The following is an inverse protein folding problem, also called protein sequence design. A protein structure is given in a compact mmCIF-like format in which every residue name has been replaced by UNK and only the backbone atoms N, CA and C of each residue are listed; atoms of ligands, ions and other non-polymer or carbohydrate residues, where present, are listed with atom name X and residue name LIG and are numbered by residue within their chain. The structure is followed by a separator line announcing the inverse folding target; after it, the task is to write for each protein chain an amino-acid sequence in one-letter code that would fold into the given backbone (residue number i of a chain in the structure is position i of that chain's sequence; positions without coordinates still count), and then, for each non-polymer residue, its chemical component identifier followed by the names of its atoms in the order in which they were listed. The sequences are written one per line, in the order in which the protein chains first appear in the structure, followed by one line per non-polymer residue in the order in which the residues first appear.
data_IF_215030113520
#
_entry.id   IF_215030113520
#
_cell.length_a   1.000
_cell.length_b   1.000
_cell.length_c   1.000
_cell.angle_alpha   90.00
_cell.angle_beta   90.00
_cell.angle_gamma   90.00
#
_symmetry.space_group_name_H-M   'P 1'
#
loop_
_entity.id
_entity.type
_entity.pdbx_description
1 polymer ?
#
# COMPACT_ATOMS: atom_id res chain seq x y z
N UNK A 1 -6.76 -17.94 33.86
CA UNK A 1 -5.26 -17.69 33.49
C UNK A 1 -5.39 -16.56 32.52
N UNK A 2 -4.27 -15.26 32.79
CA UNK A 2 -4.23 -14.36 32.48
C UNK A 2 -3.55 -14.35 31.00
N UNK A 3 -3.74 -14.88 29.85
CA UNK A 3 -2.70 -14.48 28.64
C UNK A 3 -2.18 -13.44 28.77
N UNK A 4 -0.77 -13.32 28.96
CA UNK A 4 0.05 -11.90 29.15
C UNK A 4 0.40 -12.03 27.28
N UNK A 5 0.43 -11.16 26.98
CA UNK A 5 1.06 -10.47 25.50
C UNK A 5 2.08 -9.25 25.34
N UNK A 6 2.94 -9.61 25.28
CA UNK A 6 3.60 -7.95 24.39
C UNK A 6 3.46 -7.60 23.29
N UNK A 7 3.07 -6.09 23.11
CA UNK A 7 3.28 -5.64 21.92
C UNK A 7 4.19 -4.45 22.07
N UNK A 8 5.14 -4.86 20.41
CA UNK A 8 5.79 -3.94 20.55
C UNK A 8 5.59 -2.48 19.61
N UNK A 9 5.47 -1.62 20.61
CA UNK A 9 5.40 -0.14 19.56
C UNK A 9 6.86 0.61 18.99
N UNK A 10 6.00 1.62 18.04
CA UNK A 10 7.50 2.18 17.72
C UNK A 10 7.04 3.61 18.14
N UNK A 11 7.90 4.16 18.87
CA UNK A 11 7.88 5.82 19.73
C UNK A 11 7.87 6.44 18.17
N UNK A 12 6.71 7.20 17.90
CA UNK A 12 6.36 8.36 16.97
C UNK A 12 6.16 9.67 17.54
N UNK A 13 5.83 9.48 18.78
CA UNK A 13 5.40 10.76 19.71
C UNK A 13 4.89 10.18 21.14
N UNK A 14 4.97 11.73 22.10
CA UNK A 14 4.22 11.17 23.62
C UNK A 14 2.89 11.47 23.08
N UNK A 15 2.06 12.27 22.04
CA UNK A 15 1.11 12.54 21.95
C UNK A 15 -0.24 11.86 21.80
N UNK A 16 0.63 10.60 20.83
CA UNK A 16 -0.42 9.93 20.23
C UNK A 16 -0.89 8.61 20.89
N UNK A 17 -0.44 8.49 22.10
CA UNK A 17 -0.62 7.27 23.33
C UNK A 17 -2.10 6.88 23.89
N UNK A 18 -2.34 8.44 24.54
CA UNK A 18 -3.53 8.21 25.49
C UNK A 18 -4.58 7.96 24.71
N UNK A 19 -5.16 8.53 23.26
CA UNK A 19 -6.03 8.03 22.48
C UNK A 19 -5.84 6.39 22.07
N UNK A 20 -5.04 6.25 22.15
CA UNK A 20 -4.68 4.21 21.91
C UNK A 20 -4.88 3.23 23.00
N UNK A 21 -4.32 3.29 24.01
CA UNK A 21 -4.84 3.10 25.32
C UNK A 21 -6.02 2.41 25.92
N UNK A 22 -6.95 3.38 26.15
CA UNK A 22 -8.36 2.98 26.63
C UNK A 22 -9.05 2.39 25.12
N UNK A 23 -8.98 2.35 24.00
CA UNK A 23 -9.58 1.75 23.82
C UNK A 23 -8.72 -0.11 23.26
N UNK A 24 -7.49 -0.17 23.54
CA UNK A 24 -6.67 -1.37 23.36
C UNK A 24 -7.43 -2.32 24.61
N UNK A 25 -7.48 -1.64 25.73
CA UNK A 25 -8.28 -1.77 27.09
C UNK A 25 -9.24 -2.50 27.25
N UNK A 26 -10.13 -1.43 26.98
CA UNK A 26 -11.91 -2.20 26.52
C UNK A 26 -11.80 -3.24 25.67
N UNK A 27 -11.45 -2.63 24.90
CA UNK A 27 -11.79 -4.19 23.55
C UNK A 27 -11.27 -5.84 23.82
N UNK A 28 -9.96 -5.73 24.80
CA UNK A 28 -9.59 -6.99 25.33
C UNK A 28 -9.15 -7.29 26.45
N UNK A 29 -10.09 -7.06 27.18
CA UNK A 29 -10.03 -6.88 28.72
C UNK A 29 -9.49 -8.19 29.25
N UNK A 30 -9.07 -9.21 28.47
CA UNK A 30 -9.16 -10.77 29.10
C UNK A 30 -7.63 -10.94 28.64
N UNK A 31 -6.39 -10.05 28.24
CA UNK A 31 -5.56 -9.89 28.13
C UNK A 31 -5.05 -9.05 29.08
N UNK A 32 -3.63 -8.94 29.25
CA UNK A 32 -2.81 -8.10 30.35
C UNK A 32 -1.67 -7.60 29.52
N UNK A 33 -1.24 -6.62 28.71
CA UNK A 33 -0.47 -5.86 27.59
C UNK A 33 0.27 -5.36 28.49
N UNK A 34 1.38 -5.86 27.92
CA UNK A 34 2.91 -5.65 28.70
C UNK A 34 3.30 -4.86 27.33
N UNK A 35 3.58 -3.41 27.75
CA UNK A 35 4.09 -2.36 26.57
C UNK A 35 5.93 -2.61 26.74
N UNK A 36 6.14 -2.77 25.49
CA UNK A 36 7.71 -3.02 25.25
C UNK A 36 7.99 -1.41 24.04
N UNK A 37 9.03 -0.76 24.48
CA UNK A 37 9.49 -0.19 23.50
C UNK A 37 10.50 0.05 22.36
N UNK A 38 10.09 0.09 21.41
CA UNK A 38 11.84 -0.27 20.39
C UNK A 38 12.08 0.74 19.91
N UNK A 39 13.46 1.09 19.89
CA UNK A 39 14.38 1.94 19.16
C UNK A 39 13.50 2.29 17.44
N UNK A 40 12.99 3.49 16.82
CA UNK A 40 12.57 3.57 15.44
C UNK A 40 13.88 3.12 14.22
N UNK A 41 15.04 2.82 14.89
CA UNK A 41 16.27 2.67 13.62
C UNK A 41 17.15 2.22 14.45
N UNK A 42 17.77 1.15 13.85
CA UNK A 42 18.60 0.51 14.29
C UNK A 42 20.29 0.55 14.49
N UNK A 43 21.20 -0.01 14.62
CA UNK A 43 22.40 0.54 14.03
C UNK A 43 22.73 0.05 12.68
N UNK A 44 22.12 -1.48 12.52
CA UNK A 44 22.21 -2.04 10.89
C UNK A 44 21.44 -0.65 9.77
N UNK A 45 20.36 -0.15 10.09
CA UNK A 45 19.98 0.71 9.29
C UNK A 45 20.94 1.81 9.00
N UNK A 46 22.24 1.80 9.56
CA UNK A 46 22.86 3.12 9.24
C UNK A 46 23.98 2.28 8.25
N UNK A 47 24.15 1.02 8.18
CA UNK A 47 25.08 0.46 7.65
C UNK A 47 24.54 -0.37 6.28
N UNK A 48 23.57 -0.18 5.74
CA UNK A 48 22.93 -0.96 4.34
C UNK A 48 24.71 -1.55 3.97
N UNK A 49 24.02 -2.52 3.40
CA UNK A 49 24.60 -3.81 2.56
C UNK A 49 25.36 -3.56 1.41
N UNK A 50 23.89 -3.19 0.71
CA UNK A 50 24.27 -2.51 -0.62
C UNK A 50 23.28 -1.31 -0.57
N UNK A 51 24.10 -0.44 -2.06
CA UNK A 51 23.59 0.41 -2.54
C UNK A 51 22.13 0.39 -2.73
N UNK A 52 22.04 2.27 -2.58
CA UNK A 52 20.37 2.44 -2.41
C UNK A 52 20.06 2.92 -4.28
N UNK A 53 19.35 2.22 -4.77
CA UNK A 53 18.66 2.12 -6.22
C UNK A 53 18.26 3.51 -6.18
N UNK A 54 19.16 4.55 -7.37
CA UNK A 54 18.63 5.84 -7.37
C UNK A 54 17.40 6.03 -8.12
N UNK A 55 17.65 5.29 -9.48
CA UNK A 55 16.65 5.49 -10.61
C UNK A 55 15.19 5.13 -10.50
N UNK A 56 14.32 5.19 -10.63
CA UNK A 56 12.96 4.64 -10.21
C UNK A 56 12.62 3.47 -10.84
N UNK A 57 12.73 3.40 -12.05
CA UNK A 57 12.77 2.25 -13.48
C UNK A 57 13.38 0.94 -12.67
N UNK A 58 14.52 1.14 -11.95
CA UNK A 58 15.79 0.07 -11.45
C UNK A 58 14.99 -0.33 -10.05
N UNK A 59 14.14 0.11 -9.44
CA UNK A 59 13.49 0.06 -7.66
C UNK A 59 12.95 -1.49 -8.22
N UNK A 60 12.52 -2.05 -7.28
CA UNK A 60 11.23 -3.20 -6.86
C UNK A 60 11.04 -2.99 -5.20
N UNK A 61 9.35 -4.08 -5.11
CA UNK A 61 8.50 -3.54 -4.11
C UNK A 61 8.00 -2.31 -4.21
N UNK A 62 7.68 -1.80 -4.96
CA UNK A 62 6.84 -0.49 -5.00
C UNK A 62 5.77 -0.32 -5.37
N UNK A 63 5.09 0.64 -4.99
CA UNK A 63 3.16 0.81 -5.39
C UNK A 63 3.93 2.50 -6.73
N UNK A 64 3.33 1.95 -7.34
CA UNK A 64 3.41 3.20 -8.35
C UNK A 64 2.35 3.63 -8.77
N UNK A 65 2.56 5.15 -9.54
CA UNK A 65 1.42 5.78 -9.97
C UNK A 65 1.90 6.61 -11.55
N UNK A 66 0.89 6.09 -12.19
CA UNK A 66 0.77 6.17 -13.92
C UNK A 66 0.12 7.35 -13.89
N UNK A 67 0.66 8.73 -14.48
CA UNK A 67 -0.47 9.62 -14.98
C UNK A 67 -0.42 9.94 -16.38
N UNK A 68 -1.97 10.55 -16.87
CA UNK A 68 -1.91 10.46 -18.05
C UNK A 68 -1.51 12.06 -18.51
N UNK A 69 -0.83 12.20 -19.89
CA UNK A 69 -0.42 13.80 -20.29
C UNK A 69 -1.70 14.80 -20.83
N UNK A 70 -2.50 13.98 -21.38
CA UNK A 70 -3.97 14.37 -21.83
C UNK A 70 -5.16 14.56 -21.22
N UNK A 71 -5.09 13.60 -20.02
CA UNK A 71 -6.53 13.88 -19.04
C UNK A 71 -6.10 13.82 -17.58
N UNK A 72 -6.92 13.66 -16.81
CA UNK A 72 -6.41 13.58 -15.04
C UNK A 72 -6.73 12.64 -14.73
N UNK A 73 -6.47 11.04 -15.88
CA UNK A 73 -6.99 9.82 -14.97
C UNK A 73 -5.53 9.40 -14.88
N UNK A 74 -5.71 8.66 -13.76
CA UNK A 74 -4.62 7.90 -13.10
C UNK A 74 -4.57 6.42 -13.15
N UNK A 75 -3.64 5.88 -13.05
CA UNK A 75 -3.63 4.29 -12.64
C UNK A 75 -2.57 3.74 -11.82
N UNK A 76 -2.88 3.28 -10.49
CA UNK A 76 -2.46 3.02 -9.29
C UNK A 76 -1.84 1.44 -9.40
N UNK A 77 -0.46 1.02 -9.26
CA UNK A 77 -0.08 -0.54 -9.25
C UNK A 77 0.54 -0.62 -8.76
N UNK A 78 0.65 -2.16 -8.34
CA UNK A 78 1.96 -2.74 -7.37
C UNK A 78 3.04 -2.93 -8.78
N UNK A 79 4.62 -3.34 -7.85
CA UNK A 79 5.33 -4.88 -8.55
C UNK A 79 5.95 -5.10 -7.61
N UNK A 80 6.47 -6.31 -7.34
CA UNK A 80 7.87 -6.74 -6.56
C UNK A 80 8.76 -6.99 -7.58
N UNK A 81 8.48 -7.04 -8.96
CA UNK A 81 9.74 -7.02 -9.70
C UNK A 81 9.97 -5.85 -10.23
N UNK A 82 11.43 -5.90 -11.12
CA UNK A 82 11.88 -4.02 -11.09
C UNK A 82 10.85 -3.60 -11.60
N UNK A 83 10.95 -1.72 -11.56
CA UNK A 83 9.71 -1.17 -11.82
C UNK A 83 9.26 -1.16 -13.58
N UNK A 84 10.44 -0.96 -14.20
CA UNK A 84 11.34 -1.05 -15.67
C UNK A 84 10.46 -1.99 -16.53
N UNK A 85 10.20 -3.32 -15.95
CA UNK A 85 10.08 -4.23 -16.22
C UNK A 85 8.32 -4.19 -16.66
N UNK A 86 7.68 -4.17 -15.38
CA UNK A 86 6.09 -3.72 -15.38
C UNK A 86 6.03 -2.62 -16.34
N UNK A 87 6.35 -1.66 -16.40
CA UNK A 87 6.00 -0.44 -17.39
C UNK A 87 6.57 -0.92 -19.29
N UNK A 88 7.35 -1.85 -19.77
CA UNK A 88 7.29 -2.61 -20.37
C UNK A 88 6.19 -3.38 -20.94
N UNK A 89 5.62 -4.20 -20.01
CA UNK A 89 4.33 -5.06 -20.10
C UNK A 89 3.00 -4.20 -20.25
N UNK A 90 2.96 -3.10 -19.77
CA UNK A 90 1.86 -1.94 -19.84
C UNK A 90 2.11 -1.18 -21.37
N UNK A 91 3.47 -1.52 -21.71
CA UNK A 91 3.35 -0.66 -23.21
C UNK A 91 2.86 -2.03 -24.35
N UNK A 92 3.07 -2.96 -23.89
CA UNK A 92 3.38 -3.72 -25.08
C UNK A 92 1.79 -4.93 -24.97
N UNK A 93 1.60 -5.40 -23.85
CA UNK A 93 0.89 -6.32 -23.30
C UNK A 93 -0.97 -5.81 -23.77
N UNK A 94 -1.62 -6.22 -24.50
CA UNK A 94 -2.86 -6.47 -24.56
C UNK A 94 -3.72 -7.03 -23.47
N UNK A 95 -3.54 -7.68 -22.68
CA UNK A 95 -3.70 -8.11 -21.18
C UNK A 95 -3.69 -6.88 -20.25
N UNK A 96 -3.21 -6.00 -20.87
CA UNK A 96 -2.66 -4.58 -19.36
C UNK A 96 -3.69 -3.38 -19.85
N UNK A 97 -4.84 -3.17 -18.57
CA UNK A 97 -5.61 -2.22 -18.15
C UNK A 97 -5.02 -0.80 -19.02
N UNK A 98 -3.74 -0.47 -18.61
CA UNK A 98 -2.79 0.31 -19.48
C UNK A 98 -3.17 0.45 -21.19
N UNK A 99 -2.61 -0.54 -21.69
CA UNK A 99 -2.69 -0.86 -22.36
C UNK A 99 -3.49 -0.64 -23.37
N UNK A 100 -4.96 -1.32 -23.08
CA UNK A 100 -6.38 -1.21 -23.41
C UNK A 100 -6.67 0.11 -23.39
N UNK A 101 -6.80 0.97 -22.55
CA UNK A 101 -7.26 2.44 -22.51
C UNK A 101 -6.59 3.23 -23.12
N UNK A 102 -4.93 3.11 -23.43
CA UNK A 102 -4.44 3.83 -24.38
C UNK A 102 -5.08 3.71 -25.75
N UNK A 103 -5.35 2.39 -26.37
CA UNK A 103 -5.88 1.74 -27.73
C UNK A 103 -7.63 2.32 -27.49
N UNK A 104 -8.42 1.62 -26.59
CA UNK A 104 -9.84 2.60 -27.10
C UNK A 104 -9.92 3.82 -26.69
N UNK A 105 -9.13 4.35 -25.98
CA UNK A 105 -9.36 6.18 -25.77
C UNK A 105 -8.74 6.94 -26.70
N UNK A 106 -8.80 7.64 -27.85
CA UNK A 106 -8.21 8.35 -28.99
C UNK A 106 -7.93 9.44 -28.14
N UNK A 107 -6.72 9.35 -27.84
CA UNK A 107 -5.82 10.38 -27.55
C UNK A 107 -5.14 10.54 -26.10
N UNK A 108 -5.68 9.62 -25.23
CA UNK A 108 -4.77 8.56 -23.98
C UNK A 108 -3.56 8.82 -24.12
N UNK A 109 -2.70 9.52 -23.49
CA UNK A 109 -1.24 9.35 -23.72
C UNK A 109 -0.62 9.00 -22.05
N UNK A 110 -0.07 7.70 -22.04
CA UNK A 110 0.37 7.70 -20.75
C UNK A 110 1.64 8.09 -20.21
N UNK A 111 2.29 9.16 -19.54
CA UNK A 111 3.33 9.80 -19.32
C UNK A 111 4.30 8.64 -18.69
N UNK A 112 5.14 8.03 -19.15
CA UNK A 112 6.11 6.76 -18.76
C UNK A 112 7.25 7.67 -18.42
N UNK A 113 7.39 8.60 -18.19
CA UNK A 113 8.89 9.11 -17.62
C UNK A 113 8.76 10.05 -16.78
N UNK A 114 7.76 10.16 -16.34
CA UNK A 114 7.16 10.66 -14.86
C UNK A 114 6.66 9.65 -14.20
N UNK A 115 7.12 8.68 -13.75
CA UNK A 115 6.68 7.26 -12.57
C UNK A 115 6.33 7.64 -11.70
N UNK A 116 5.56 7.86 -11.02
CA UNK A 116 5.63 8.81 -9.28
C UNK A 116 5.51 7.25 -8.30
N UNK A 117 6.54 7.08 -7.66
CA UNK A 117 6.59 5.94 -6.49
C UNK A 117 6.01 6.03 -5.35
N UNK A 118 4.66 5.56 -4.93
CA UNK A 118 3.75 6.47 -3.48
C UNK A 118 4.50 5.75 -2.70
N UNK A 119 4.59 4.43 -2.85
CA UNK A 119 4.84 3.89 -1.36
C UNK A 119 5.81 2.28 -1.39
N UNK A 120 6.33 1.45 -1.18
CA UNK A 120 7.25 0.76 -0.49
C UNK A 120 7.28 -0.85 0.44
N UNK A 121 7.31 -1.53 0.04
CA UNK A 121 7.15 -2.75 1.03
C UNK A 121 8.13 -3.41 1.02
N UNK A 122 8.74 -4.58 2.05
CA UNK A 122 9.65 -5.27 2.51
C UNK A 122 9.01 -7.06 1.72
N UNK A 123 7.46 -6.81 0.90
CA UNK A 123 6.91 -8.09 1.14
C UNK A 123 5.83 -7.93 0.39
N UNK A 124 5.23 -8.82 -0.51
CA UNK A 124 4.04 -8.78 -1.26
C UNK A 124 2.58 -8.61 -1.24
N UNK A 125 2.49 -8.95 0.46
CA UNK A 125 1.31 -9.38 0.99
C UNK A 125 1.13 -7.43 1.58
N UNK A 126 2.29 -7.02 1.75
CA UNK A 126 2.51 -5.22 2.47
C UNK A 126 2.19 -4.77 1.08
N UNK A 127 2.43 -5.07 0.30
CA UNK A 127 2.58 -4.09 -1.02
C UNK A 127 1.20 -4.69 -1.48
N UNK A 128 0.40 -5.29 -1.53
CA UNK A 128 -1.11 -5.60 -2.01
C UNK A 128 -2.30 -4.66 -0.94
N UNK A 129 -1.69 -5.03 0.21
CA UNK A 129 -2.74 -4.11 1.04
C UNK A 129 -2.59 -2.43 0.98
N UNK A 130 -1.10 -1.81 0.62
CA UNK A 130 -0.77 -0.45 0.60
C UNK A 130 -1.43 -0.08 -0.66
N UNK A 131 -0.98 -0.59 -2.28
CA UNK A 131 -1.60 -0.55 -3.11
C UNK A 131 -3.33 0.02 -3.14
N UNK A 132 -3.96 -1.40 -2.41
CA UNK A 132 -5.48 -1.19 -2.08
C UNK A 132 -5.73 0.39 -1.22
N UNK A 133 -4.95 0.55 -0.20
CA UNK A 133 -5.27 1.70 0.21
C UNK A 133 -5.00 3.28 -0.74
N UNK A 134 -3.97 3.23 -1.12
CA UNK A 134 -3.70 3.91 -2.40
C UNK A 134 -5.07 4.08 -3.24
N UNK A 135 -5.59 2.80 -3.55
CA UNK A 135 -6.47 2.72 -4.89
C UNK A 135 -7.72 3.35 -4.27
N UNK A 136 -8.16 2.88 -2.88
CA UNK A 136 -9.54 2.85 -1.91
C UNK A 136 -9.59 4.84 -1.51
N UNK A 137 -8.49 5.70 -1.42
CA UNK A 137 -7.78 6.63 -1.10
C UNK A 137 -8.25 7.88 -2.72
N UNK A 138 -7.64 7.54 -2.99
CA UNK A 138 -7.64 8.30 -4.38
C UNK A 138 -8.65 7.80 -5.71
N UNK A 139 -9.70 6.70 -5.64
CA UNK A 139 -10.13 6.36 -6.90
C UNK A 139 -9.49 6.39 -7.63
N UNK A 140 -8.91 5.95 -8.54
CA UNK A 140 -8.51 6.68 -9.90
C UNK A 140 -8.84 5.36 -10.82
N UNK A 141 -9.76 6.43 -11.65
CA UNK A 141 -10.52 5.74 -13.12
C UNK A 141 -10.08 4.54 -13.60
N UNK A 142 -9.00 4.44 -13.91
CA UNK A 142 -8.17 3.07 -14.45
C UNK A 142 -8.13 2.10 -13.87
N UNK A 143 -8.24 1.90 -12.74
CA UNK A 143 -8.44 0.62 -11.47
C UNK A 143 -10.11 0.24 -11.39
N UNK A 144 -10.52 0.04 -12.37
CA UNK A 144 -11.95 -0.39 -12.65
C UNK A 144 -11.61 -2.15 -12.38
N UNK A 145 -10.51 -2.50 -12.48
CA UNK A 145 -10.70 -3.93 -12.24
C UNK A 145 -10.46 -4.31 -10.54
N UNK A 146 -10.82 -4.09 -9.48
CA UNK A 146 -10.99 -3.87 -8.04
C UNK A 146 -12.30 -4.70 -7.87
N UNK A 147 -13.07 -4.73 -8.57
CA UNK A 147 -14.81 -5.42 -8.41
C UNK A 147 -14.67 -6.40 -8.98
N UNK A 148 -13.89 -7.14 -9.91
CA UNK A 148 -13.96 -8.02 -10.81
C UNK A 148 -12.81 -9.40 -10.42
N UNK A 149 -11.80 -8.84 -10.01
CA UNK A 149 -10.35 -9.81 -9.99
C UNK A 149 -10.08 -10.24 -8.23
N UNK A 150 -10.90 -9.07 -6.96
CA UNK A 150 -10.21 -9.29 -5.71
C UNK A 150 -10.67 -10.89 -5.06
N UNK A 151 -9.69 -11.49 -5.49
CA UNK A 151 -10.11 -13.42 -4.89
C UNK A 151 -9.16 -13.02 -3.29
N UNK A 152 -9.50 -11.76 -2.62
CA UNK A 152 -8.72 -11.28 -1.89
C UNK A 152 -9.85 -10.91 -0.36
N UNK A 153 -9.94 -11.83 0.35
CA UNK A 153 -10.60 -11.56 1.66
C UNK A 153 -10.37 -10.02 2.36
N UNK A 154 -9.01 -9.65 2.26
CA UNK A 154 -8.72 -8.46 2.46
C UNK A 154 -9.77 -7.49 2.32
N UNK A 155 -10.11 -7.42 1.25
CA UNK A 155 -11.31 -6.36 0.86
C UNK A 155 -12.43 -6.53 1.70
N UNK A 156 -13.02 -7.71 2.04
CA UNK A 156 -14.10 -7.82 2.55
C UNK A 156 -13.11 -7.92 3.98
N UNK A 157 -12.34 -8.26 4.47
CA UNK A 157 -11.96 -7.78 6.04
C UNK A 157 -12.54 -6.49 6.13
N UNK A 158 -11.64 -5.83 5.32
CA UNK A 158 -11.60 -3.86 5.51
C UNK A 158 -13.07 -3.79 5.43
N UNK A 159 -13.70 -3.99 4.83
CA UNK A 159 -15.48 -3.11 4.51
C UNK A 159 -15.65 -3.92 5.70
N UNK A 160 -16.13 -4.94 6.09
CA UNK A 160 -16.73 -5.93 7.32
C UNK A 160 -16.34 -4.60 8.53
N UNK A 161 -14.91 -4.64 9.01
CA UNK A 161 -14.30 -3.90 9.91
C UNK A 161 -15.00 -2.64 9.91
N UNK A 162 -14.85 -1.60 8.43
CA UNK A 162 -15.65 -0.47 8.46
C UNK A 162 -16.51 -0.52 8.92
N UNK A 163 -17.59 -0.86 8.19
CA UNK A 163 -19.10 -1.18 8.63
C UNK A 163 -19.16 -1.51 10.24
N UNK A 164 -18.35 -2.13 10.55
CA UNK A 164 -18.26 -2.38 12.36
C UNK A 164 -17.65 -1.23 13.00
N UNK A 165 -17.04 -0.39 12.51
CA UNK A 165 -16.41 1.01 13.25
C UNK A 165 -17.78 1.76 12.92
N UNK A 166 -18.17 1.92 11.94
CA UNK A 166 -19.60 2.54 11.63
C UNK A 166 -20.88 2.55 12.54
N UNK A 167 -21.66 1.23 12.83
CA UNK A 167 -22.58 0.81 13.44
C UNK A 167 -22.26 0.69 14.74
N UNK A 168 -21.03 0.29 15.50
CA UNK A 168 -20.97 0.82 16.54
C UNK A 168 -20.59 2.51 17.56
N UNK A 169 -21.48 3.01 17.14
CA UNK A 169 -21.71 4.74 17.37
C UNK A 169 -22.99 5.00 18.01
#
# INVERSE_FOLDING_TARGET
MNIVKTILFECLSQETWVVNWSLVTSNFPQVDFNVAFKTPTTIGSYFPFKDKVKEVEEQSLVVYKLQFNSCEAIYIGKTERILGHRIKEHKTSNSSACFQDMKNSVGHKIHYDGIEIIDRADNNMKLQVKELLHILKQKPTLNKQLNAQSNYDIKTIIVKAYQQFREGK
#
